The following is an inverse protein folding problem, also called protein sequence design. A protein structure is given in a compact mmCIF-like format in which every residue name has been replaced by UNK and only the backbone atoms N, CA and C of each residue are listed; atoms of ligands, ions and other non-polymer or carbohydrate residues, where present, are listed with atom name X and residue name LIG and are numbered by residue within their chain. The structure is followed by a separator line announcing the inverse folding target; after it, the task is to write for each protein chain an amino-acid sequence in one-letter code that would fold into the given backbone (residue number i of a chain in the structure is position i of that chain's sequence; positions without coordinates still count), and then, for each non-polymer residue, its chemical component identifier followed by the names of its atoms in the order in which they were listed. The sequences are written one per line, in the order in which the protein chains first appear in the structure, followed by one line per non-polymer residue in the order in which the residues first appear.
data_IF_812357988746
#
_entry.id   IF_812357988746
#
_cell.length_a   1.000
_cell.length_b   1.000
_cell.length_c   1.000
_cell.angle_alpha   90.00
_cell.angle_beta   90.00
_cell.angle_gamma   90.00
#
_symmetry.space_group_name_H-M   'P 1'
#
loop_
_entity.id
_entity.type
_entity.pdbx_description
1 polymer ?
#
# COMPACT_ATOMS: atom_id res chain seq x y z
N UNK A 1 15.09 5.80 5.76
CA UNK A 1 14.84 4.91 6.42
C UNK A 1 13.51 3.86 6.42
N UNK A 2 14.31 2.62 6.90
CA UNK A 2 13.65 1.28 6.56
C UNK A 2 12.41 1.64 7.74
N UNK A 3 10.78 1.39 7.25
CA UNK A 3 9.71 1.18 7.75
C UNK A 3 10.23 0.54 9.28
N UNK A 4 9.40 0.39 10.58
CA UNK A 4 9.29 -0.46 11.58
C UNK A 4 8.55 -0.58 11.71
N UNK A 5 8.46 -2.04 12.24
CA UNK A 5 6.38 -2.91 12.80
C UNK A 5 5.61 -1.93 12.95
N UNK A 6 4.73 -1.61 12.86
CA UNK A 6 3.59 -0.98 13.48
C UNK A 6 1.63 -0.84 12.53
N UNK A 7 1.49 0.11 13.72
CA UNK A 7 0.32 0.83 12.88
C UNK A 7 0.71 2.30 12.13
N UNK A 8 0.26 1.89 11.30
CA UNK A 8 0.64 3.56 9.91
C UNK A 8 -0.76 3.58 9.15
N UNK A 9 -0.65 5.34 9.08
CA UNK A 9 -1.70 5.48 8.17
C UNK A 9 -0.85 5.49 6.35
N UNK A 10 -1.70 5.77 5.40
CA UNK A 10 -1.09 5.49 4.06
C UNK A 10 -1.33 6.11 3.21
N UNK A 11 -0.50 6.90 2.60
CA UNK A 11 -1.11 8.08 2.12
C UNK A 11 -0.63 8.37 -0.11
N UNK A 12 -1.32 8.41 -0.78
CA UNK A 12 -0.64 8.94 -1.90
C UNK A 12 -1.08 10.47 -2.46
N UNK A 13 -0.38 11.19 -3.11
CA UNK A 13 -0.49 12.84 -3.77
C UNK A 13 -1.51 13.30 -2.49
N UNK A 14 -1.62 13.12 -0.75
CA UNK A 14 -2.90 14.27 -0.39
C UNK A 14 -4.03 13.13 -0.22
N UNK A 15 -4.11 11.93 -0.12
CA UNK A 15 -5.49 11.29 -0.27
C UNK A 15 -4.81 9.60 0.28
N UNK A 16 -5.80 9.67 1.86
CA UNK A 16 -5.81 8.19 2.22
C UNK A 16 -5.97 6.72 1.48
N UNK A 17 -5.17 5.40 1.81
CA UNK A 17 -5.78 4.73 1.50
C UNK A 17 -6.38 3.81 2.04
N UNK A 18 -7.69 3.10 1.81
CA UNK A 18 -8.55 2.26 2.40
C UNK A 18 -9.10 0.64 1.77
N UNK A 19 -9.33 -0.18 2.44
CA UNK A 19 -10.32 -0.98 2.08
C UNK A 19 -11.83 -0.53 1.74
N UNK A 20 -12.25 -1.07 0.71
CA UNK A 20 -13.86 -0.95 -0.02
C UNK A 20 -14.77 -2.37 0.92
N UNK A 21 -15.35 -1.60 1.67
CA UNK A 21 -16.24 -2.25 2.68
C UNK A 21 -17.45 -2.64 1.94
N UNK A 22 -17.58 -1.70 0.95
CA UNK A 22 -18.74 -1.97 0.16
C UNK A 22 -19.11 -3.28 -0.81
N UNK A 23 -20.15 -4.00 0.43
CA UNK A 23 -20.90 -5.33 -0.78
C UNK A 23 -20.27 -6.42 -0.46
N UNK A 24 -20.86 -7.65 -0.55
CA UNK A 24 -20.18 -8.82 -0.24
C UNK A 24 -18.67 -9.03 -0.90
N UNK A 25 -18.14 -8.26 -1.54
CA UNK A 25 -16.73 -8.34 -2.93
C UNK A 25 -15.71 -8.76 -1.29
N UNK A 26 -15.65 -10.04 -1.62
CA UNK A 26 -14.43 -10.92 -0.77
C UNK A 26 -13.68 -11.27 -2.40
N UNK A 27 -12.74 -10.87 -2.44
CA UNK A 27 -11.63 -9.78 -1.72
C UNK A 27 -11.80 -8.39 -1.87
N UNK A 28 -12.05 -7.82 -0.51
CA UNK A 28 -12.07 -6.31 -0.29
C UNK A 28 -10.95 -5.73 -1.15
N UNK A 29 -11.45 -4.48 -1.65
CA UNK A 29 -10.24 -3.86 -3.15
C UNK A 29 -9.95 -2.32 -2.56
N UNK A 30 -8.62 -2.80 -2.16
CA UNK A 30 -7.71 -1.60 -1.83
C UNK A 30 -7.59 -0.05 -2.66
N UNK A 31 -8.25 0.91 -2.55
CA UNK A 31 -8.86 1.96 -3.43
C UNK A 31 -8.49 3.26 -2.61
N UNK A 32 -8.08 4.53 -3.22
CA UNK A 32 -7.35 5.53 -2.47
C UNK A 32 -9.43 6.76 -2.24
N UNK A 33 -8.90 7.00 -0.86
CA UNK A 33 -10.41 8.13 -0.69
C UNK A 33 -10.22 9.41 -0.93
N UNK A 34 -11.30 9.92 -1.09
CA UNK A 34 -11.18 11.42 -1.54
C UNK A 34 -10.63 11.77 -0.46
N UNK A 35 -10.31 13.48 -0.40
CA UNK A 35 -9.35 14.07 -0.05
C UNK A 35 -10.20 13.90 1.49
N UNK A 36 -10.18 13.65 2.69
CA UNK A 36 -10.55 13.35 4.21
C UNK A 36 -9.08 13.76 4.83
N UNK A 37 -9.48 14.25 6.21
CA UNK A 37 -8.86 14.55 7.55
C UNK A 37 -8.24 13.62 7.63
N UNK A 38 -8.17 12.30 7.69
CA UNK A 38 -7.98 11.22 8.57
C UNK A 38 -8.31 9.87 7.38
N UNK A 39 -7.35 8.59 7.67
CA UNK A 39 -7.68 7.55 7.04
C UNK A 39 -7.67 6.33 8.11
N UNK A 40 -8.08 4.90 7.87
CA UNK A 40 -8.40 3.70 7.95
C UNK A 40 -6.43 3.62 8.39
N UNK A 41 -6.13 2.90 9.74
CA UNK A 41 -4.87 2.30 10.18
C UNK A 41 -4.61 0.70 9.12
N UNK A 42 -3.34 0.76 8.94
CA UNK A 42 -2.72 -0.17 8.37
C UNK A 42 -1.48 -1.13 9.50
N UNK A 43 -1.41 -2.50 9.62
CA UNK A 43 -0.75 -2.77 10.09
C UNK A 43 0.75 -2.97 9.33
N UNK A 44 1.51 -2.47 9.33
CA UNK A 44 3.00 -3.15 8.49
C UNK A 44 3.90 -3.96 9.58
N UNK A 45 3.82 -4.65 8.86
CA UNK A 45 5.12 -5.91 9.87
C UNK A 45 6.22 -6.19 8.88
N UNK A 46 7.67 -5.89 9.40
CA UNK A 46 8.80 -6.29 8.98
C UNK A 46 8.65 -8.06 8.94
N UNK A 47 8.87 -8.44 8.01
CA UNK A 47 9.16 -9.53 7.78
C UNK A 47 10.77 -10.08 7.18
N UNK A 48 11.65 -9.32 7.00
CA UNK A 48 12.99 -9.26 6.34
C UNK A 48 13.45 -8.09 6.40
N UNK A 49 14.88 -7.69 5.54
CA UNK A 49 15.03 -6.41 5.35
C UNK A 49 14.66 -5.88 3.80
N UNK A 50 14.35 -4.78 4.24
CA UNK A 50 13.14 -3.96 3.23
C UNK A 50 11.55 -4.99 2.86
N UNK A 51 11.52 -6.34 3.97
CA UNK A 51 10.27 -6.99 3.09
C UNK A 51 9.36 -6.96 4.38
N UNK A 52 7.99 -6.74 3.57
CA UNK A 52 6.91 -6.30 4.80
C UNK A 52 5.96 -6.99 4.05
N UNK A 53 4.88 -7.21 5.43
CA UNK A 53 3.42 -7.69 4.87
C UNK A 53 2.56 -6.79 5.33
N UNK A 54 1.68 -5.83 4.52
CA UNK A 54 0.88 -5.47 5.05
C UNK A 54 -1.08 -5.76 5.40
N UNK A 55 -1.84 -5.30 6.46
CA UNK A 55 -2.98 -5.64 7.03
C UNK A 55 -3.79 -4.70 7.05
N UNK A 56 -5.13 -4.47 6.49
CA UNK A 56 -6.08 -3.25 6.95
C UNK A 56 -5.95 -3.71 8.58
N UNK A 57 -7.13 -3.06 9.07
CA UNK A 57 -7.31 -2.81 10.27
C UNK A 57 -8.54 -4.38 10.57
N UNK A 58 -9.34 -4.67 9.97
CA UNK A 58 -9.94 -5.70 9.78
C UNK A 58 -9.50 -7.21 9.45
N UNK A 59 -8.23 -7.04 9.67
CA UNK A 59 -7.26 -8.55 9.52
C UNK A 59 -7.13 -8.70 8.39
N UNK A 60 -7.68 -7.96 6.94
CA UNK A 60 -7.37 -8.22 6.03
C UNK A 60 -5.97 -7.92 5.34
N UNK A 61 -5.65 -9.54 4.93
CA UNK A 61 -3.69 -9.69 3.71
C UNK A 61 -4.12 -9.04 2.66
N UNK A 62 -3.09 -8.21 2.53
CA UNK A 62 -2.85 -7.18 1.32
C UNK A 62 -2.32 -8.62 0.62
N UNK A 63 -3.05 -8.20 -1.05
CA UNK A 63 -2.36 -9.58 -2.44
C UNK A 63 -2.60 -8.46 -3.39
N UNK A 64 -1.49 -8.85 -4.68
CA UNK A 64 -1.57 -8.91 -5.79
C UNK A 64 -2.63 -9.78 -6.26
N UNK A 65 -3.46 -9.44 -7.23
CA UNK A 65 -4.71 -10.14 -8.04
C UNK A 65 -4.41 -9.62 -9.44
N UNK A 66 -4.07 -10.44 -10.06
CA UNK A 66 -3.97 -9.75 -12.14
C UNK A 66 -2.54 -8.64 -12.02
N UNK A 67 -3.48 -7.60 -12.04
CA UNK A 67 -3.18 -5.86 -11.84
C UNK A 67 -3.78 -5.50 -10.98
N UNK A 68 -4.16 -5.47 -10.03
CA UNK A 68 -4.68 -4.70 -8.84
C UNK A 68 -4.53 -5.72 -7.39
N UNK A 69 -4.54 -4.56 -6.23
CA UNK A 69 -4.46 -4.67 -4.90
C UNK A 69 -6.07 -4.83 -3.94
N UNK A 70 -5.89 -6.19 -3.66
CA UNK A 70 -6.81 -6.70 -3.01
C UNK A 70 -6.44 -6.80 -0.88
N UNK A 71 -7.28 -6.60 -0.29
CA UNK A 71 -7.38 -7.01 1.42
C UNK A 71 -7.81 -8.14 1.36
N UNK A 72 -7.77 -9.38 1.56
CA UNK A 72 -8.14 -10.66 1.51
C UNK A 72 -8.60 -10.99 3.38
N UNK A 73 -9.67 -10.67 3.67
CA UNK A 73 -10.47 -11.26 4.43
C UNK A 73 -11.00 -12.50 5.37
N UNK A 74 -10.54 -13.31 4.03
CA UNK A 74 -11.41 -15.09 4.09
C UNK A 74 -10.27 -15.73 5.73
N UNK A 75 -10.86 -16.71 5.74
CA UNK A 75 -10.25 -17.65 6.58
C UNK A 75 -11.25 -19.37 6.07
N UNK A 76 -10.22 -20.21 5.63
CA UNK A 76 -8.56 -19.85 5.76
C UNK A 76 -8.47 -19.13 3.99
N UNK A 77 -7.64 -18.19 4.35
CA UNK A 77 -7.17 -17.50 3.55
C UNK A 77 -5.77 -17.56 2.90
N UNK A 78 -5.23 -17.31 1.91
CA UNK A 78 -3.88 -17.60 1.77
C UNK A 78 -2.89 -16.81 2.83
N UNK A 79 -1.50 -17.27 2.87
CA UNK A 79 -0.62 -16.64 2.98
C UNK A 79 -0.57 -14.82 2.80
N UNK A 80 -0.04 -13.89 3.42
CA UNK A 80 -0.11 -12.54 3.30
C UNK A 80 1.26 -12.93 2.22
N UNK A 81 0.71 -11.58 1.37
CA UNK A 81 2.05 -11.17 0.19
C UNK A 81 3.02 -10.84 0.96
N UNK A 82 3.88 -10.91 0.65
CA UNK A 82 5.55 -10.02 0.96
C UNK A 82 5.95 -8.60 -0.22
N UNK A 83 5.96 -7.73 0.33
CA UNK A 83 6.20 -6.61 -0.42
C UNK A 83 7.17 -5.47 0.47
N UNK A 84 8.13 -5.45 -0.97
CA UNK A 84 9.27 -4.67 -0.51
C UNK A 84 9.08 -3.07 -0.69
N UNK A 85 9.67 -2.83 0.58
CA UNK A 85 9.00 -1.30 0.64
C UNK A 85 10.48 -0.74 0.83
N UNK A 86 10.83 0.46 0.24
CA UNK A 86 12.09 0.83 0.14
C UNK A 86 11.95 2.53 0.32
N UNK A 87 12.74 3.32 0.63
CA UNK A 87 12.45 4.64 0.62
C UNK A 87 12.46 5.49 -0.29
N UNK A 88 12.00 6.16 -0.62
CA UNK A 88 11.80 7.11 -2.17
C UNK A 88 12.21 8.61 -1.68
N UNK A 89 13.49 8.97 -1.76
CA UNK A 89 14.35 9.99 -1.24
C UNK A 89 13.61 11.30 -1.97
N UNK A 90 12.92 10.99 -3.25
CA UNK A 90 12.47 12.03 -4.29
C UNK A 90 11.46 12.08 -4.36
N UNK A 91 10.91 11.37 -3.55
CA UNK A 91 9.00 11.79 -2.90
C UNK A 91 8.62 12.20 -1.84
N UNK A 92 10.07 12.74 -1.19
CA UNK A 92 9.87 13.56 0.23
C UNK A 92 9.90 12.85 1.19
N UNK A 93 9.31 13.37 2.52
CA UNK A 93 9.70 12.84 3.40
C UNK A 93 8.46 11.84 4.15
N UNK A 94 9.07 10.78 4.53
CA UNK A 94 8.20 9.26 5.01
C UNK A 94 7.85 8.55 3.58
N UNK A 95 8.33 8.99 2.52
CA UNK A 95 7.92 8.23 1.26
C UNK A 95 8.49 7.19 0.58
N UNK A 96 7.44 5.86 0.27
CA UNK A 96 7.40 4.68 0.07
C UNK A 96 7.46 4.28 -1.56
N UNK A 97 8.14 3.34 -1.92
CA UNK A 97 7.86 2.61 -3.10
C UNK A 97 7.32 1.17 -2.35
N UNK A 98 6.20 0.52 -3.09
CA UNK A 98 5.63 -0.63 -2.62
C UNK A 98 5.85 -1.49 -3.79
N UNK A 99 6.64 -2.69 -3.96
CA UNK A 99 7.18 -3.73 -4.69
C UNK A 99 6.76 -5.07 -4.45
N UNK A 100 6.82 -5.55 -5.93
CA UNK A 100 6.52 -7.22 -5.48
C UNK A 100 7.73 -7.74 -5.04
N UNK A 101 8.04 -9.14 -5.14
CA UNK A 101 9.27 -9.72 -4.69
C UNK A 101 10.15 -9.69 -6.35
N UNK A 102 9.04 -9.74 -7.30
CA UNK A 102 10.12 -9.94 -8.62
C UNK A 102 10.53 -8.45 -9.01
N UNK A 103 9.91 -7.00 -8.14
CA UNK A 103 11.03 -5.80 -8.34
C UNK A 103 10.59 -4.99 -9.56
N UNK A 104 9.55 -5.58 -11.01
CA UNK A 104 9.45 -4.95 -11.64
C UNK A 104 7.72 -4.04 -11.51
N UNK A 105 7.05 -4.87 -10.99
CA UNK A 105 5.73 -4.47 -10.49
C UNK A 105 5.75 -3.63 -8.72
N UNK A 106 4.59 -2.89 -9.19
CA UNK A 106 4.60 -2.42 -7.29
C UNK A 106 2.67 -1.51 -7.41
N UNK A 107 2.81 -1.25 -6.26
CA UNK A 107 1.80 -0.42 -6.39
C UNK A 107 1.43 0.61 -7.02
N UNK A 108 0.14 1.19 -7.80
CA UNK A 108 0.12 2.31 -8.57
C UNK A 108 -1.07 2.97 -7.99
N UNK A 109 -1.43 4.00 -7.19
CA UNK A 109 -2.60 4.74 -7.47
C UNK A 109 -2.97 5.34 -8.24
N UNK A 110 -4.65 4.80 -8.63
CA UNK A 110 -5.04 5.60 -10.06
C UNK A 110 -5.58 7.16 -9.52
N UNK A 111 -5.80 8.10 -10.65
CA UNK A 111 -5.93 9.66 -10.32
C UNK A 111 -7.06 9.86 -9.86
N UNK A 112 -8.58 9.06 -10.41
CA UNK A 112 -10.01 9.12 -9.80
C UNK A 112 -9.74 8.62 -7.92
N UNK A 113 -10.55 9.41 -7.40
CA UNK A 113 -11.15 9.05 -5.73
C UNK A 113 -11.93 7.50 -6.04
N UNK A 114 -11.68 6.76 -4.94
CA UNK A 114 -12.17 5.09 -4.89
C UNK A 114 -12.19 4.50 -5.99
N UNK A 115 -11.16 4.62 -6.95
CA UNK A 115 -10.59 3.94 -7.72
C UNK A 115 -9.57 2.44 -7.12
N UNK A 116 -9.66 1.80 -7.37
CA UNK A 116 -8.43 0.79 -6.93
C UNK A 116 -7.42 0.60 -6.60
N UNK A 117 -6.04 1.18 -6.17
CA UNK A 117 -4.80 0.38 -6.18
C UNK A 117 -4.46 -0.57 -7.46
N UNK A 118 -3.61 -0.34 -8.38
CA UNK A 118 -3.02 -1.68 -9.47
C UNK A 118 -1.44 -1.76 -9.45
N UNK A 119 -1.55 -3.08 -9.27
CA UNK A 119 -0.36 -3.78 -9.31
C UNK A 119 0.59 -3.54 -10.85
N UNK A 120 0.84 -2.44 -10.84
CA UNK A 120 1.82 -2.51 -12.72
C UNK A 120 3.24 -1.97 -12.26
N UNK A 121 3.92 -2.11 -13.54
CA UNK A 121 4.95 -2.06 -14.02
C UNK A 121 5.60 -0.77 -13.12
N UNK A 122 6.60 -0.69 -13.06
CA UNK A 122 7.18 0.50 -12.09
C UNK A 122 7.83 1.33 -13.34
N UNK A 123 7.31 2.11 -14.15
CA UNK A 123 7.87 3.06 -15.45
C UNK A 123 9.06 4.05 -14.40
N UNK A 124 9.95 4.34 -14.55
CA UNK A 124 11.10 4.57 -13.80
C UNK A 124 11.37 6.60 -15.28
N UNK A 125 11.40 7.62 -14.67
CA UNK A 125 11.46 8.95 -15.41
C UNK A 125 13.10 9.53 -15.78
N UNK A 126 13.54 9.95 -15.96
CA UNK A 126 14.74 10.19 -16.78
C UNK A 126 14.86 11.48 -16.46
N UNK A 127 15.67 12.06 -15.47
CA UNK A 127 16.53 11.27 -14.40
C UNK A 127 15.72 10.24 -13.27
N UNK A 128 16.04 9.32 -13.08
CA UNK A 128 15.31 7.87 -12.23
C UNK A 128 14.33 7.97 -11.44
N UNK A 129 13.71 8.91 -10.90
CA UNK A 129 12.20 9.15 -10.18
C UNK A 129 11.13 8.49 -10.52
N UNK A 130 10.34 8.06 -9.51
CA UNK A 130 9.00 7.58 -9.05
C UNK A 130 7.91 8.63 -9.77
N UNK A 131 7.20 7.94 -10.44
CA UNK A 131 5.84 8.79 -10.41
C UNK A 131 5.28 8.98 -9.39
N UNK A 132 4.72 9.76 -9.05
CA UNK A 132 4.10 10.43 -7.58
C UNK A 132 3.02 9.77 -7.34
N UNK A 133 2.50 8.81 -8.63
CA UNK A 133 1.38 7.76 -8.19
C UNK A 133 2.38 6.01 -7.48
N UNK A 134 3.27 6.35 -7.64
CA UNK A 134 3.51 4.79 -7.40
C UNK A 134 4.96 5.01 -5.96
N UNK A 135 4.23 5.81 -5.39
CA UNK A 135 5.26 6.62 -4.33
C UNK A 135 4.14 6.92 -2.91
N UNK A 136 4.05 6.55 -2.00
CA UNK A 136 3.02 6.29 -0.96
C UNK A 136 4.10 6.84 0.60
N UNK A 137 3.03 7.61 1.33
CA UNK A 137 3.73 8.52 2.53
C UNK A 137 3.27 7.73 3.43
N UNK A 138 4.38 7.05 4.31
CA UNK A 138 3.92 6.50 5.69
C UNK A 138 3.81 7.09 7.19
N UNK A 139 2.57 7.65 7.49
CA UNK A 139 2.18 7.80 8.85
C UNK A 139 2.63 7.02 9.87
N UNK A 140 3.57 6.96 11.01
CA UNK A 140 3.46 6.04 11.99
C UNK A 140 2.18 6.64 13.22
N UNK A 141 1.32 5.71 13.55
CA UNK A 141 0.42 5.80 14.31
C UNK A 141 1.44 5.57 15.69
N UNK A 142 1.60 5.96 16.32
CA UNK A 142 2.24 6.08 18.24
C UNK A 142 1.48 4.71 18.62
N UNK A 143 2.22 4.11 19.47
CA UNK A 143 1.33 2.93 20.22
C UNK A 143 0.62 3.99 21.61
N UNK A 144 -0.37 3.72 21.75
CA UNK A 144 -1.17 3.73 22.72
C UNK A 144 -0.56 3.76 24.32
#
# INVERSE_FOLDING_TARGET
MPLETGPYLIQNRGRFLDHSTEGPLIPERVIVLPETIGGPKWFVEKVGVNRYTIKSDNGGRTRANEDKIFAITVFPGPEPEVWYITPDEQGGKDSYVIRTEEGYKGWVAPEEPENQIMCQPLILSDPANYPPNATFQFFRIPDE
#
